data_IF_685277089030
#
_entry.id   IF_685277089030
#
_cell.length_a   1.000
_cell.length_b   1.000
_cell.length_c   1.000
_cell.angle_alpha   90.00
_cell.angle_beta   90.00
_cell.angle_gamma   90.00
#
_symmetry.space_group_name_H-M   'P 1'
#
loop_
_entity.id
_entity.type
_entity.pdbx_description
1 polymer ?
#
# COMPACT_ATOMS: atom_id res chain seq x y z
N UNK A 1 -6.35 11.03 6.84
CA UNK A 1 -5.91 9.71 6.75
C UNK A 1 -6.84 9.04 5.61
N UNK A 2 -6.18 8.43 4.75
CA UNK A 2 -6.93 7.38 3.63
C UNK A 2 -7.43 6.40 4.19
N UNK A 3 -8.50 6.29 3.81
CA UNK A 3 -9.14 5.01 4.46
C UNK A 3 -9.31 3.81 3.61
N UNK A 4 -9.76 4.37 2.17
CA UNK A 4 -9.37 3.07 1.02
C UNK A 4 -8.81 3.81 -0.67
N UNK A 5 -8.93 2.83 -1.01
CA UNK A 5 -7.75 2.80 -2.46
C UNK A 5 -8.52 4.24 -3.15
N UNK A 6 -9.23 4.26 -3.21
CA UNK A 6 -10.26 5.69 -4.21
C UNK A 6 -9.36 6.98 -3.38
N UNK A 7 -9.34 6.96 -2.35
CA UNK A 7 -9.01 8.21 -1.68
C UNK A 7 -7.43 8.06 -1.76
N UNK A 8 -6.60 7.34 -1.94
CA UNK A 8 -5.24 7.74 -1.82
C UNK A 8 -4.73 8.10 -3.61
N UNK A 9 -5.63 7.17 -4.55
CA UNK A 9 -5.04 7.17 -5.84
C UNK A 9 -5.85 8.48 -6.07
N UNK A 10 -6.91 8.90 -5.92
CA UNK A 10 -7.30 10.38 -5.84
C UNK A 10 -6.28 11.84 -5.30
N UNK A 11 -5.71 11.22 -4.64
CA UNK A 11 -4.43 12.40 -3.94
C UNK A 11 -3.83 12.73 -4.60
N UNK A 12 -2.78 11.19 -4.86
CA UNK A 12 -1.72 10.97 -6.16
C UNK A 12 -1.83 11.64 -7.61
N UNK A 13 -2.96 11.19 -7.77
CA UNK A 13 -3.53 11.91 -9.09
C UNK A 13 -3.53 13.37 -9.34
N UNK A 14 -3.87 13.87 -8.48
CA UNK A 14 -4.34 15.08 -7.95
C UNK A 14 -3.37 16.03 -7.66
N UNK A 15 -2.18 15.48 -7.02
CA UNK A 15 -0.58 16.15 -6.84
C UNK A 15 0.31 15.99 -8.51
N UNK A 16 -0.32 15.62 -9.14
CA UNK A 16 0.66 15.30 -10.53
C UNK A 16 1.35 13.84 -11.37
N UNK A 17 0.11 12.73 -10.91
CA UNK A 17 1.01 11.33 -11.00
C UNK A 17 -0.10 11.02 -12.14
N UNK A 18 -0.13 10.15 -13.06
CA UNK A 18 -0.91 9.69 -14.19
C UNK A 18 -1.82 9.03 -13.24
N UNK A 19 -3.38 9.21 -14.15
CA UNK A 19 -4.44 8.77 -13.51
C UNK A 19 -4.33 6.90 -13.78
N UNK A 20 -3.75 6.63 -14.29
CA UNK A 20 -3.05 5.31 -14.91
C UNK A 20 -2.61 4.05 -13.87
N UNK A 21 -2.00 4.80 -12.04
CA UNK A 21 -1.66 4.54 -11.16
C UNK A 21 -2.86 3.27 -10.57
N UNK A 22 -2.15 2.49 -10.00
CA UNK A 22 -3.04 1.23 -9.23
C UNK A 22 -2.83 1.28 -7.56
N UNK A 23 -3.72 1.33 -6.96
CA UNK A 23 -2.86 0.68 -5.13
C UNK A 23 -4.34 -0.77 -5.04
N UNK A 24 -3.20 -1.26 -3.99
CA UNK A 24 -4.00 -2.71 -3.55
C UNK A 24 -4.14 -1.79 -1.79
N UNK A 25 -4.94 -1.82 -1.10
CA UNK A 25 -4.98 -1.77 0.71
C UNK A 25 -4.06 -3.42 0.64
N UNK A 26 -3.05 -3.17 1.66
CA UNK A 26 -1.98 -4.51 1.86
C UNK A 26 -2.57 -5.08 2.92
N UNK A 27 -2.71 -6.11 3.21
CA UNK A 27 -3.39 -7.09 3.73
C UNK A 27 -2.61 -7.87 5.22
N UNK A 28 -3.27 -8.11 6.06
CA UNK A 28 -1.91 -8.11 7.75
C UNK A 28 -1.17 -9.57 7.05
N UNK A 29 -2.04 -10.77 6.55
CA UNK A 29 -1.14 -11.94 5.89
C UNK A 29 -0.21 -11.17 5.04
N UNK A 30 -0.22 -10.25 4.07
CA UNK A 30 1.09 -9.90 3.06
C UNK A 30 2.21 -9.04 4.34
N UNK A 31 1.29 -8.46 5.32
CA UNK A 31 2.50 -7.61 5.61
C UNK A 31 3.43 -8.53 6.66
N UNK A 32 3.03 -9.31 7.12
CA UNK A 32 3.84 -10.59 7.21
C UNK A 32 4.41 -11.45 6.83
N UNK A 33 4.33 -11.46 5.30
CA UNK A 33 5.24 -12.15 4.07
C UNK A 33 6.35 -10.76 4.28
N UNK A 34 6.38 -9.80 4.42
CA UNK A 34 7.31 -8.56 4.05
C UNK A 34 8.48 -8.62 5.41
N UNK A 35 7.71 -9.17 6.32
CA UNK A 35 8.80 -9.28 7.65
C UNK A 35 8.62 -8.10 8.58
N UNK A 36 8.18 -7.18 7.66
CA UNK A 36 8.38 -5.66 8.80
C UNK A 36 7.25 -5.31 9.94
N UNK A 37 8.36 -5.69 11.18
CA UNK A 37 7.54 -5.84 12.36
C UNK A 37 6.61 -3.97 12.39
N UNK A 38 7.17 -2.74 12.39
CA UNK A 38 7.08 -1.51 12.47
C UNK A 38 5.63 -1.81 11.83
N UNK A 39 5.14 -2.55 10.25
CA UNK A 39 4.09 -2.27 9.60
C UNK A 39 3.09 -2.96 10.21
N UNK A 40 3.46 -4.67 10.63
CA UNK A 40 2.39 -5.11 11.63
C UNK A 40 1.82 -4.56 12.88
N UNK A 41 3.00 -3.99 13.69
CA UNK A 41 2.21 -2.78 14.79
C UNK A 41 1.28 -1.83 14.89
N UNK A 42 1.82 -0.74 13.78
CA UNK A 42 1.14 -0.13 12.90
C UNK A 42 -0.71 -0.40 12.44
N UNK A 43 -0.66 -1.32 11.89
CA UNK A 43 -2.22 -2.41 11.33
C UNK A 43 -2.75 -2.67 12.57
N UNK A 44 -1.95 -2.93 13.51
CA UNK A 44 -2.29 -3.48 15.16
C UNK A 44 -3.36 -2.30 15.34
N UNK A 45 -2.60 -1.41 15.23
CA UNK A 45 -3.21 0.23 15.61
C UNK A 45 -4.59 0.66 14.69
N UNK A 46 -4.85 -0.06 14.16
CA UNK A 46 -5.63 0.51 12.80
C UNK A 46 -5.08 1.38 12.04
N UNK A 47 -3.67 1.42 11.65
CA UNK A 47 -3.62 2.32 10.44
C UNK A 47 -3.60 1.28 9.17
N UNK A 48 -3.68 2.17 7.94
CA UNK A 48 -3.48 1.42 6.65
C UNK A 48 -2.46 1.67 5.49
N UNK A 49 -2.37 0.45 4.86
CA UNK A 49 -1.05 0.58 4.09
C UNK A 49 -1.63 0.51 2.66
N UNK A 50 -1.13 0.84 1.80
CA UNK A 50 -1.41 1.15 0.39
C UNK A 50 -0.24 0.52 -0.70
N UNK A 51 -0.41 -0.82 -1.42
CA UNK A 51 0.97 -1.30 -2.43
C UNK A 51 0.41 -0.53 -3.71
N UNK A 52 0.82 0.90 -4.23
CA UNK A 52 1.16 1.05 -5.64
C UNK A 52 1.70 -0.31 -6.48
N UNK A 53 0.96 -0.78 -7.68
CA UNK A 53 1.00 -1.75 -8.24
C UNK A 53 2.40 -1.21 -9.63
N UNK A 54 2.38 0.17 -9.91
CA UNK A 54 3.20 0.16 -10.71
C UNK A 54 4.58 0.45 -10.27
N UNK A 55 4.58 0.65 -8.68
CA UNK A 55 6.09 0.77 -8.32
C UNK A 55 6.79 -0.32 -7.31
N UNK A 56 5.90 -1.03 -6.67
CA UNK A 56 5.91 -1.81 -5.85
C UNK A 56 5.96 -0.71 -4.55
N UNK A 57 6.48 0.26 -4.77
CA UNK A 57 5.99 1.26 -2.92
C UNK A 57 4.73 1.18 -2.45
N UNK A 58 5.27 1.22 -0.82
CA UNK A 58 4.27 0.80 0.37
C UNK A 58 3.68 2.53 0.46
N UNK A 59 2.81 2.66 0.42
CA UNK A 59 2.75 4.16 1.51
C UNK A 59 1.75 4.01 2.17
N UNK A 60 2.16 4.64 3.53
CA UNK A 60 0.74 4.28 4.91
C UNK A 60 -0.21 5.34 4.40
N UNK A 61 -1.60 5.55 4.99
CA UNK A 61 -2.38 6.19 5.28
C UNK A 61 -2.64 7.89 5.09
N UNK A 62 -1.50 8.23 5.30
CA UNK A 62 -1.22 9.57 4.89
C UNK A 62 -0.30 9.77 3.79
N UNK A 63 0.22 8.92 3.09
CA UNK A 63 0.74 9.16 1.56
C UNK A 63 1.94 9.11 1.57
N UNK A 64 2.65 8.82 3.04
CA UNK A 64 4.07 9.11 2.71
C UNK A 64 4.53 7.29 2.76
N UNK A 65 5.48 7.54 1.64
CA UNK A 65 6.32 5.65 1.49
C UNK A 65 7.03 5.10 2.39
N UNK A 66 6.64 4.56 3.08
CA UNK A 66 7.45 3.38 4.55
C UNK A 66 8.16 2.30 3.73
N UNK A 67 8.10 1.54 2.46
CA UNK A 67 8.93 0.76 1.47
C UNK A 67 8.81 0.91 0.43
N UNK A 68 9.84 0.41 0.20
CA UNK A 68 10.12 0.45 -1.62
C UNK A 68 10.51 -1.01 -2.49
N UNK A 69 9.68 -1.18 -3.43
CA UNK A 69 9.85 -2.01 -4.31
C UNK A 69 9.53 -3.20 -4.21
N UNK A 70 8.38 -3.53 -3.20
CA UNK A 70 7.80 -4.68 -2.85
C UNK A 70 6.54 -5.04 -3.76
N UNK A 71 6.91 -5.96 -4.83
CA UNK A 71 6.25 -6.62 -5.83
C UNK A 71 5.25 -7.56 -5.17
N UNK A 72 3.52 -7.53 -5.66
CA UNK A 72 2.96 -7.89 -4.90
C UNK A 72 3.13 -9.48 -5.47
N UNK A 73 2.49 -10.13 -4.00
CA UNK A 73 3.20 -11.91 -3.97
C UNK A 73 1.74 -12.68 -4.88
N UNK A 74 2.31 -13.02 -5.82
CA UNK A 74 1.76 -14.34 -7.13
C UNK A 74 0.86 -15.19 -6.15
N UNK A 75 -0.65 -14.93 -6.20
CA UNK A 75 -1.70 -16.08 -6.05
C UNK A 75 -1.46 -17.23 -7.03
N UNK A 76 -1.06 -18.16 -6.12
CA UNK A 76 -1.19 -19.49 -6.78
C UNK A 76 -2.66 -19.88 -7.46
N UNK A 77 -1.79 -19.63 -9.23
CA UNK A 77 -3.39 -20.69 -10.14
C UNK A 77 -3.22 -21.62 -9.71
N UNK A 78 -4.80 -21.88 -9.05
CA UNK A 78 -5.61 -22.92 -8.72
C UNK A 78 -6.14 -23.70 -10.31
#
# INVERSE_FOLDING_TARGET
>A
MYNTVEQIKAAFVKAGWSSDIEFEELTKPEAEKIGSWTILRDMERGRKFFRMLSTGNIFDDRGSVVIYNIQPFKRPIK
#
